data_IF_985543895820
#
_entry.id   IF_985543895820
#
_cell.length_a   1.000
_cell.length_b   1.000
_cell.length_c   1.000
_cell.angle_alpha   90.00
_cell.angle_beta   90.00
_cell.angle_gamma   90.00
#
_symmetry.space_group_name_H-M   'P 1'
#
loop_
_entity.id
_entity.type
_entity.pdbx_description
1 polymer ?
#
# COMPACT_ATOMS: atom_id res chain seq x y z
N UNK A 1 -34.49 48.96 -42.10
CA UNK A 1 -34.34 50.05 -40.93
C UNK A 1 -33.86 49.07 -39.69
N UNK A 2 -32.92 49.47 -38.98
CA UNK A 2 -32.52 48.64 -37.86
C UNK A 2 -33.26 47.46 -37.04
N UNK A 3 -32.37 46.21 -37.35
CA UNK A 3 -32.50 45.45 -36.09
C UNK A 3 -30.99 44.98 -34.89
N UNK A 4 -30.78 45.74 -34.15
CA UNK A 4 -29.48 45.92 -33.61
C UNK A 4 -29.52 44.09 -32.65
N UNK A 5 -28.67 43.55 -33.07
CA UNK A 5 -27.07 42.81 -31.97
C UNK A 5 -27.79 42.63 -30.44
N UNK A 6 -27.70 41.22 -29.89
CA UNK A 6 -27.84 41.01 -28.52
C UNK A 6 -27.24 39.36 -28.68
N UNK A 7 -25.64 39.23 -28.83
CA UNK A 7 -25.14 37.85 -28.79
C UNK A 7 -23.92 38.27 -28.22
N UNK A 8 -23.67 37.58 -27.00
CA UNK A 8 -22.39 37.35 -26.98
C UNK A 8 -22.05 37.98 -25.29
N UNK A 9 -22.59 37.42 -24.45
CA UNK A 9 -21.60 37.39 -22.72
C UNK A 9 -21.36 35.82 -21.83
N UNK A 10 -22.16 34.88 -22.42
CA UNK A 10 -22.62 33.86 -21.61
C UNK A 10 -20.94 32.60 -21.65
N UNK A 11 -20.41 33.01 -22.49
CA UNK A 11 -19.31 31.72 -23.07
C UNK A 11 -18.35 32.05 -22.14
N UNK A 12 -17.86 33.25 -21.65
CA UNK A 12 -16.71 33.42 -21.18
C UNK A 12 -16.60 33.12 -19.59
N UNK A 13 -17.35 32.75 -18.77
CA UNK A 13 -17.01 32.44 -17.15
C UNK A 13 -17.33 30.80 -17.18
N UNK A 14 -17.55 30.38 -18.10
CA UNK A 14 -17.87 28.95 -17.94
C UNK A 14 -16.35 28.49 -18.13
N UNK A 15 -15.95 28.72 -19.12
CA UNK A 15 -14.19 28.48 -19.40
C UNK A 15 -13.38 28.45 -18.52
N UNK A 16 -13.38 29.81 -17.81
CA UNK A 16 -12.50 30.26 -16.31
C UNK A 16 -12.47 29.14 -15.48
N UNK A 17 -13.94 28.78 -15.04
CA UNK A 17 -14.28 28.09 -13.90
C UNK A 17 -13.72 26.87 -14.09
N UNK A 18 -13.25 26.07 -15.19
CA UNK A 18 -12.87 25.12 -15.84
C UNK A 18 -11.38 24.87 -15.44
N UNK A 19 -10.62 25.67 -16.48
CA UNK A 19 -9.26 26.07 -15.83
C UNK A 19 -8.84 26.78 -14.82
N UNK A 20 -9.65 27.29 -14.23
CA UNK A 20 -9.21 27.03 -12.30
C UNK A 20 -9.00 25.86 -11.60
N UNK A 21 -10.43 25.10 -11.56
CA UNK A 21 -10.39 23.88 -11.33
C UNK A 21 -9.51 23.03 -11.80
N UNK A 22 -9.25 23.08 -12.89
CA UNK A 22 -7.81 21.70 -13.42
C UNK A 22 -6.52 22.06 -12.45
N UNK A 23 -6.27 23.99 -12.86
CA UNK A 23 -5.13 24.27 -12.32
C UNK A 23 -4.85 23.81 -10.48
N UNK A 24 -6.18 23.86 -9.90
CA UNK A 24 -6.01 23.78 -8.51
C UNK A 24 -5.70 22.17 -8.35
N UNK A 25 -6.41 21.15 -9.20
CA UNK A 25 -6.14 19.93 -9.37
C UNK A 25 -4.34 19.52 -9.64
N UNK A 26 -4.27 20.41 -10.12
CA UNK A 26 -2.82 20.24 -10.79
C UNK A 26 -2.00 20.39 -9.88
N UNK A 27 -1.97 21.64 -9.22
CA UNK A 27 -1.32 22.13 -7.82
C UNK A 27 -0.83 21.15 -6.99
N UNK A 28 -2.43 20.38 -6.11
CA UNK A 28 -2.55 19.80 -5.68
C UNK A 28 -1.66 18.48 -5.63
N UNK A 29 -1.57 18.10 -6.65
CA UNK A 29 -0.57 17.01 -6.87
C UNK A 29 0.79 17.40 -7.03
N UNK A 30 0.99 18.34 -6.86
CA UNK A 30 2.71 18.75 -7.02
C UNK A 30 2.88 19.19 -6.15
N UNK A 31 1.93 19.45 -5.04
CA UNK A 31 2.69 20.19 -3.36
C UNK A 31 3.36 19.08 -2.70
N UNK A 32 4.83 18.85 -2.04
CA UNK A 32 5.47 18.20 -1.49
C UNK A 32 4.68 18.63 -0.28
N UNK A 33 5.51 17.61 0.80
CA UNK A 33 5.04 17.93 2.06
C UNK A 33 5.19 18.49 2.79
N UNK A 34 4.55 19.51 3.77
CA UNK A 34 4.89 20.52 4.46
C UNK A 34 5.39 20.09 5.96
N UNK A 35 6.47 21.29 6.28
CA UNK A 35 6.81 21.27 7.45
C UNK A 35 6.15 20.69 8.58
N UNK A 36 4.83 21.02 8.62
CA UNK A 36 3.80 20.93 9.75
C UNK A 36 3.65 19.91 9.33
N UNK A 37 3.32 18.79 8.37
CA UNK A 37 2.72 17.71 8.03
C UNK A 37 4.11 16.23 8.68
N UNK A 38 5.31 17.11 8.05
CA UNK A 38 6.76 16.53 8.25
C UNK A 38 6.71 15.72 10.11
N UNK A 39 6.32 17.53 10.98
CA UNK A 39 6.28 17.32 12.42
C UNK A 39 5.11 16.83 12.76
N UNK A 40 4.09 16.18 11.98
CA UNK A 40 3.09 15.16 12.06
C UNK A 40 3.60 13.97 12.32
N UNK A 41 4.26 13.73 11.18
CA UNK A 41 4.85 12.46 11.01
C UNK A 41 6.16 11.49 11.90
N UNK A 42 6.72 12.83 11.88
CA UNK A 42 7.92 12.35 13.08
C UNK A 42 7.29 12.80 14.42
N UNK A 43 6.42 13.33 15.10
CA UNK A 43 6.09 13.34 16.28
C UNK A 43 5.10 11.98 16.93
N UNK A 44 4.28 11.40 15.32
CA UNK A 44 3.80 9.75 15.50
C UNK A 44 4.95 8.72 14.95
N UNK A 45 6.28 8.92 14.71
CA UNK A 45 7.27 8.12 14.23
C UNK A 45 7.64 7.19 16.05
N UNK A 46 7.78 6.13 15.45
CA UNK A 46 8.37 5.19 16.28
C UNK A 46 9.75 5.53 16.83
N UNK A 47 10.10 5.69 18.24
CA UNK A 47 11.63 5.79 18.46
C UNK A 47 12.54 5.08 18.30
N UNK A 48 12.36 3.93 18.37
CA UNK A 48 13.43 2.26 18.00
C UNK A 48 12.93 1.37 17.12
N UNK A 49 14.03 0.94 16.62
CA UNK A 49 13.34 -0.55 16.12
C UNK A 49 12.34 -1.69 17.35
N UNK A 50 11.43 -2.60 16.76
CA UNK A 50 10.90 -3.65 16.92
C UNK A 50 11.79 -4.90 17.97
N UNK A 51 13.08 -5.00 16.60
CA UNK A 51 14.13 -5.56 17.35
C UNK A 51 15.42 -4.94 16.66
N UNK A 52 16.62 -5.88 17.16
CA UNK A 52 18.09 -5.13 16.97
C UNK A 52 17.98 -5.43 15.49
N UNK A 53 18.33 -4.99 14.24
CA UNK A 53 18.53 -5.72 12.96
C UNK A 53 20.02 -6.61 13.17
N UNK A 54 20.01 -7.93 12.67
CA UNK A 54 20.84 -8.53 12.86
C UNK A 54 22.29 -8.36 11.67
N UNK A 55 21.78 -7.19 11.11
CA UNK A 55 22.93 -6.47 9.92
C UNK A 55 22.69 -4.79 9.57
N UNK A 56 23.65 -4.41 8.76
CA UNK A 56 22.79 -3.07 7.98
C UNK A 56 22.05 -3.71 6.98
N UNK A 57 20.40 -2.98 7.11
CA UNK A 57 19.50 -3.73 6.38
C UNK A 57 19.43 -2.41 5.52
N UNK A 58 19.04 -3.01 4.11
CA UNK A 58 18.61 -1.62 2.94
C UNK A 58 17.12 -1.88 2.34
N UNK A 59 16.42 -0.91 2.26
CA UNK A 59 15.31 -1.14 2.08
C UNK A 59 15.20 -0.09 0.38
N UNK A 60 14.71 -0.88 -0.95
CA UNK A 60 14.32 -0.46 -1.88
C UNK A 60 13.07 0.55 -1.66
N UNK A 61 12.75 1.81 -1.79
CA UNK A 61 11.18 1.91 -1.78
C UNK A 61 11.26 2.68 -3.01
N UNK A 62 10.08 2.09 -3.10
CA UNK A 62 10.44 1.60 -5.75
C UNK A 62 8.40 2.23 -5.69
N UNK A 63 8.41 3.76 -6.08
CA UNK A 63 7.28 4.36 -6.49
C UNK A 63 6.80 4.73 -7.65
N UNK A 64 7.49 4.02 -8.69
CA UNK A 64 6.81 4.03 -10.20
C UNK A 64 5.18 3.94 -9.89
N UNK A 65 4.58 4.77 -11.01
CA UNK A 65 3.18 4.54 -11.57
C UNK A 65 3.75 4.08 -12.70
N UNK A 66 3.12 3.22 -13.16
CA UNK A 66 3.49 2.86 -14.67
C UNK A 66 2.09 3.10 -15.77
N UNK A 67 2.95 3.50 -17.05
CA UNK A 67 1.52 3.80 -18.03
C UNK A 67 0.47 3.59 -17.52
N UNK A 68 -0.65 4.29 -18.02
CA UNK A 68 -1.75 4.43 -17.06
C UNK A 68 -2.71 3.60 -15.77
N UNK A 69 -1.38 3.86 -14.83
CA UNK A 69 -1.44 3.65 -13.33
C UNK A 69 -1.83 5.33 -12.63
N UNK A 70 -2.76 4.62 -11.50
CA UNK A 70 -2.92 6.26 -10.94
C UNK A 70 -1.90 6.56 -9.83
N UNK A 71 -1.26 7.62 -9.90
CA UNK A 71 -0.50 8.38 -8.69
C UNK A 71 -1.01 8.69 -7.70
N UNK A 72 -1.17 8.19 -6.52
CA UNK A 72 -1.71 8.65 -5.32
C UNK A 72 -0.80 10.06 -4.80
N UNK A 73 -1.55 10.94 -4.27
CA UNK A 73 -0.90 12.00 -3.35
C UNK A 73 -0.22 11.86 -2.34
N UNK A 74 -0.36 10.53 -1.85
CA UNK A 74 0.10 9.90 -0.70
C UNK A 74 1.38 9.17 -1.22
N UNK A 75 1.87 9.13 -2.30
CA UNK A 75 3.75 8.79 -2.46
C UNK A 75 4.49 9.54 -1.38
N UNK A 76 4.62 10.81 -2.16
CA UNK A 76 5.61 11.56 -0.80
C UNK A 76 5.88 11.61 0.59
N UNK A 77 4.61 11.64 0.85
CA UNK A 77 3.99 11.65 2.58
C UNK A 77 4.62 10.26 2.60
N UNK A 78 4.46 8.97 2.09
CA UNK A 78 4.97 7.89 2.68
C UNK A 78 6.66 7.37 2.14
N UNK A 79 7.37 8.26 1.56
CA UNK A 79 8.87 8.45 1.34
C UNK A 79 9.43 9.22 2.55
N UNK A 80 8.63 10.31 2.59
CA UNK A 80 8.97 10.93 4.24
C UNK A 80 8.94 10.17 5.52
N UNK A 81 7.26 9.69 5.46
CA UNK A 81 7.15 8.60 6.71
C UNK A 81 8.47 7.23 6.93
N UNK A 82 8.94 6.49 5.54
CA UNK A 82 9.81 5.54 5.53
C UNK A 82 11.06 6.45 6.17
N UNK A 83 11.74 7.51 5.07
CA UNK A 83 12.97 8.00 5.61
C UNK A 83 13.13 8.79 7.22
N UNK A 84 11.89 9.36 8.30
CA UNK A 84 11.83 9.43 9.46
C UNK A 84 12.07 7.92 9.90
N UNK A 85 11.34 7.25 9.76
CA UNK A 85 11.35 6.03 9.99
C UNK A 85 12.82 5.02 10.04
N UNK A 86 13.36 5.11 9.31
CA UNK A 86 14.45 5.13 8.84
C UNK A 86 15.60 5.44 9.79
N UNK A 87 15.73 6.90 10.06
CA UNK A 87 16.34 7.26 10.29
C UNK A 87 16.43 7.62 12.32
N UNK A 88 14.87 7.75 12.50
CA UNK A 88 14.69 7.35 13.87
C UNK A 88 15.01 6.32 14.45
N UNK A 89 14.90 4.70 14.26
CA UNK A 89 14.90 3.54 14.58
C UNK A 89 16.40 2.84 13.81
N UNK A 90 16.64 3.20 12.98
CA UNK A 90 18.08 2.79 12.45
C UNK A 90 17.88 1.34 12.20
N UNK A 91 16.27 1.20 11.79
CA UNK A 91 16.43 -0.54 11.78
C UNK A 91 16.78 -0.78 10.35
N UNK A 92 16.81 0.40 9.40
CA UNK A 92 16.95 0.17 7.94
C UNK A 92 17.80 1.14 7.11
N UNK A 93 17.94 1.17 6.75
CA UNK A 93 18.41 2.58 5.25
C UNK A 93 17.22 1.97 4.22
N UNK A 94 17.17 3.50 3.80
CA UNK A 94 15.79 3.56 2.63
C UNK A 94 16.85 3.99 1.31
N UNK A 95 16.96 3.44 -0.13
CA UNK A 95 16.93 3.82 -1.11
C UNK A 95 15.36 4.55 -1.90
N UNK A 96 15.18 5.29 -2.10
CA UNK A 96 13.75 5.52 -3.70
C UNK A 96 14.15 5.51 -4.73
N UNK A 97 13.52 5.18 -5.25
CA UNK A 97 13.48 4.86 -6.72
C UNK A 97 12.26 4.68 -7.51
N UNK A 98 12.21 5.10 -9.17
CA UNK A 98 11.21 4.66 -9.61
C UNK A 98 11.63 4.44 -11.14
N UNK A 99 13.36 3.61 -11.17
CA UNK A 99 14.03 3.30 -12.20
C UNK A 99 13.87 1.83 -12.01
N UNK A 100 13.15 1.26 -13.38
CA UNK A 100 13.01 -0.36 -13.15
C UNK A 100 14.47 -1.13 -13.47
N UNK A 101 15.52 -0.11 -13.48
CA UNK A 101 16.46 -1.24 -13.80
C UNK A 101 16.87 -1.45 -12.54
N UNK A 102 16.48 -0.68 -11.25
CA UNK A 102 17.11 -1.24 -10.24
C UNK A 102 16.68 -2.79 -9.84
N UNK A 103 15.53 -3.48 -10.59
CA UNK A 103 15.34 -4.86 -10.69
C UNK A 103 16.22 -5.60 -11.19
N UNK A 104 17.16 -5.48 -11.95
CA UNK A 104 18.13 -5.60 -12.99
C UNK A 104 18.90 -7.20 -11.50
N UNK A 105 18.94 -8.17 -11.44
CA UNK A 105 19.80 -8.82 -10.20
C UNK A 105 21.13 -8.49 -9.96
N UNK A 106 22.16 -7.52 -10.69
CA UNK A 106 23.24 -7.33 -10.08
C UNK A 106 22.62 -5.76 -8.94
N UNK A 107 21.85 -4.81 -9.50
CA UNK A 107 21.54 -4.58 -8.94
C UNK A 107 20.73 -4.54 -7.28
N UNK A 108 19.37 -5.37 -7.77
CA UNK A 108 18.57 -5.75 -6.85
C UNK A 108 19.40 -6.55 -5.73
N UNK A 109 20.30 -7.25 -5.57
CA UNK A 109 21.29 -8.08 -4.83
C UNK A 109 21.76 -6.95 -3.48
N UNK A 110 21.58 -5.94 -3.49
CA UNK A 110 21.84 -5.23 -2.61
C UNK A 110 21.37 -4.50 -1.97
N UNK A 111 19.89 -5.45 -1.81
CA UNK A 111 18.94 -4.78 -1.23
C UNK A 111 18.15 -5.85 -0.73
N UNK A 112 17.99 -5.23 0.75
CA UNK A 112 17.28 -6.57 1.45
C UNK A 112 15.65 -6.76 1.52
N UNK A 113 15.05 -6.21 1.08
CA UNK A 113 13.51 -5.89 0.77
C UNK A 113 13.23 -4.75 -0.16
N UNK A 114 12.41 -4.91 -1.06
CA UNK A 114 11.37 -3.90 -1.96
C UNK A 114 10.50 -3.64 -0.99
N UNK A 115 10.50 -2.72 -0.89
CA UNK A 115 8.70 -1.73 -0.47
C UNK A 115 7.76 -0.99 -1.94
N UNK A 116 6.81 -1.83 -2.05
CA UNK A 116 5.94 -1.25 -3.49
C UNK A 116 5.26 0.11 -2.70
N UNK A 117 5.63 1.28 -2.61
CA UNK A 117 5.26 2.64 -1.95
C UNK A 117 3.84 3.06 -3.36
N UNK A 118 2.29 2.69 -2.97
CA UNK A 118 1.51 3.07 -3.78
C UNK A 118 1.77 2.70 -5.05
N UNK A 119 2.33 2.05 -5.45
CA UNK A 119 2.68 1.64 -7.09
C UNK A 119 1.57 1.06 -7.97
N UNK A 120 1.29 1.11 -8.94
CA UNK A 120 0.65 0.73 -9.86
C UNK A 120 1.19 0.66 -11.35
N UNK A 121 0.32 -0.48 -12.38
CA UNK A 121 0.28 -0.57 -13.55
C UNK A 121 2.14 -0.82 -13.83
N UNK A 122 2.68 -1.57 -12.51
CA UNK A 122 4.49 -1.39 -13.06
C UNK A 122 4.51 -2.19 -14.38
N UNK A 123 5.25 -1.96 -15.04
CA UNK A 123 6.10 -2.53 -16.48
C UNK A 123 6.80 -3.44 -16.60
N UNK A 124 6.50 -4.86 -15.46
CA UNK A 124 6.82 -5.61 -15.86
C UNK A 124 5.70 -6.27 -16.59
N UNK A 125 6.43 -7.62 -17.34
CA UNK A 125 6.14 -8.61 -18.46
C UNK A 125 6.98 -9.62 -18.53
N UNK A 126 6.27 -10.61 -18.24
CA UNK A 126 6.94 -12.17 -18.43
C UNK A 126 7.47 -12.33 -19.64
N UNK A 127 6.90 -11.64 -20.71
CA UNK A 127 7.20 -12.18 -22.12
C UNK A 127 8.42 -10.93 -22.66
N UNK A 128 8.11 -9.78 -21.61
CA UNK A 128 8.57 -8.90 -22.70
C UNK A 128 10.07 -8.44 -21.74
N UNK A 129 10.30 -8.14 -20.44
CA UNK A 129 10.73 -8.43 -19.31
C UNK A 129 11.06 -9.41 -18.18
N UNK A 130 11.39 -10.91 -19.25
CA UNK A 130 11.36 -11.83 -18.28
C UNK A 130 12.55 -12.09 -17.24
N UNK A 131 13.74 -11.08 -17.58
CA UNK A 131 15.18 -10.94 -16.50
C UNK A 131 14.58 -9.90 -15.51
N UNK A 132 13.88 -9.41 -15.22
CA UNK A 132 13.08 -8.27 -14.00
C UNK A 132 12.61 -9.27 -13.50
N UNK A 133 11.68 -9.97 -14.20
CA UNK A 133 10.50 -10.98 -13.67
C UNK A 133 11.17 -11.76 -12.86
N UNK A 134 12.16 -12.79 -13.13
CA UNK A 134 12.50 -13.62 -12.93
C UNK A 134 13.65 -13.17 -11.71
N UNK A 135 14.71 -11.93 -11.53
CA UNK A 135 15.62 -11.44 -10.73
C UNK A 135 14.16 -11.03 -9.28
N UNK A 136 13.55 -10.64 -9.91
CA UNK A 136 12.37 -10.63 -8.12
C UNK A 136 11.99 -11.67 -7.74
N UNK A 137 11.64 -12.63 -8.75
CA UNK A 137 10.82 -13.98 -8.21
C UNK A 137 12.01 -14.36 -7.10
N UNK A 138 13.30 -14.42 -7.88
CA UNK A 138 14.53 -15.55 -7.27
C UNK A 138 14.90 -14.35 -6.13
N UNK A 139 14.99 -12.66 -6.09
CA UNK A 139 14.98 -12.41 -4.55
C UNK A 139 14.03 -12.72 -3.66
N UNK A 140 12.86 -12.58 -4.17
CA UNK A 140 12.00 -12.90 -2.83
C UNK A 140 12.35 -14.29 -2.44
N UNK A 141 12.25 -15.45 -3.24
CA UNK A 141 12.27 -16.94 -3.01
C UNK A 141 13.59 -16.94 -2.45
N UNK A 142 14.76 -16.46 -2.54
CA UNK A 142 16.04 -16.45 -1.83
C UNK A 142 16.36 -15.80 -0.49
N UNK A 143 15.06 -15.12 0.16
CA UNK A 143 15.29 -14.88 1.39
C UNK A 143 15.07 -13.50 1.82
N UNK A 144 15.02 -12.55 0.62
CA UNK A 144 14.74 -11.41 0.84
C UNK A 144 13.10 -11.34 1.06
N UNK A 145 12.47 -9.66 0.95
CA UNK A 145 11.51 -9.54 1.72
C UNK A 145 10.44 -8.56 0.65
N UNK A 146 9.51 -8.59 0.59
CA UNK A 146 8.25 -7.51 0.12
C UNK A 146 7.32 -6.59 0.82
N UNK A 147 7.34 -5.55 0.85
CA UNK A 147 6.19 -4.92 1.36
C UNK A 147 5.67 -3.99 0.46
N UNK A 148 4.37 -3.93 0.86
CA UNK A 148 2.79 -3.44 -0.11
C UNK A 148 2.42 -2.33 0.73
N UNK A 149 2.06 -1.23 0.43
CA UNK A 149 1.62 0.30 0.85
C UNK A 149 0.62 0.01 0.08
N UNK A 150 -0.77 0.17 0.40
CA UNK A 150 -1.93 0.50 -0.44
C UNK A 150 -2.06 -0.54 -2.02
N UNK A 151 -1.82 0.44 -2.70
CA UNK A 151 -1.71 0.34 -4.13
C UNK A 151 -1.35 -0.54 -4.94
N UNK A 152 -0.08 -1.02 -3.84
CA UNK A 152 1.01 -2.05 -4.40
C UNK A 152 0.23 -3.28 -4.62
N UNK A 153 -1.36 -3.53 -4.56
CA UNK A 153 -1.82 -4.36 -5.14
C UNK A 153 -2.18 -4.14 -6.53
N UNK A 154 -2.08 -3.02 -7.11
CA UNK A 154 -2.47 -2.71 -8.35
C UNK A 154 -1.53 -2.64 -9.26
N UNK A 155 -0.35 -3.64 -9.14
CA UNK A 155 0.93 -3.21 -9.91
C UNK A 155 1.18 -4.20 -10.68
N UNK A 156 0.25 -5.37 -10.86
CA UNK A 156 0.38 -6.76 -11.80
C UNK A 156 -0.21 -7.53 -12.28
N UNK A 157 -1.73 -6.39 -12.27
CA UNK A 157 -2.96 -7.27 -12.88
C UNK A 157 -3.79 -6.94 -13.87
N UNK A 158 -2.87 -5.98 -14.33
CA UNK A 158 -3.51 -4.91 -15.39
C UNK A 158 -3.22 -5.47 -16.93
N UNK A 159 -3.21 -5.83 -18.26
CA UNK A 159 -2.73 -5.90 -19.61
C UNK A 159 -2.19 -4.38 -19.91
N UNK A 160 -0.75 -4.41 -20.61
CA UNK A 160 -0.06 -5.08 -21.22
C UNK A 160 1.21 -5.88 -20.18
N UNK A 161 0.71 -5.32 -18.70
CA UNK A 161 2.27 -5.69 -17.56
C UNK A 161 1.10 -6.79 -16.72
N UNK A 162 0.58 -7.41 -17.03
CA UNK A 162 0.14 -8.58 -16.14
C UNK A 162 0.87 -10.11 -16.17
N UNK A 163 1.09 -10.23 -14.32
CA UNK A 163 1.76 -10.93 -14.01
C UNK A 163 1.09 -11.57 -12.62
N UNK A 164 0.34 -13.02 -13.28
CA UNK A 164 0.02 -13.53 -11.96
C UNK A 164 1.00 -14.25 -11.01
N UNK A 165 1.86 -14.26 -11.28
CA UNK A 165 2.66 -15.17 -10.03
C UNK A 165 2.88 -13.96 -9.31
N UNK A 166 3.47 -12.71 -9.54
CA UNK A 166 3.57 -11.12 -8.90
C UNK A 166 2.45 -10.87 -7.98
N UNK A 167 1.12 -10.89 -8.79
CA UNK A 167 -0.20 -10.96 -7.95
C UNK A 167 -0.62 -12.01 -7.07
N UNK A 168 -0.03 -13.35 -7.02
CA UNK A 168 -0.33 -14.48 -6.34
C UNK A 168 0.81 -14.14 -5.02
N UNK A 169 2.04 -13.91 -5.25
CA UNK A 169 2.90 -13.11 -4.34
C UNK A 169 2.42 -12.37 -3.20
N UNK A 170 1.76 -10.92 -4.00
CA UNK A 170 1.43 -9.99 -2.89
C UNK A 170 -0.14 -10.37 -2.51
N UNK A 171 -0.84 -11.72 -2.96
CA UNK A 171 -2.00 -12.32 -2.01
C UNK A 171 -3.23 -11.70 -2.21
N UNK A 172 -3.43 -10.52 -3.04
CA UNK A 172 -4.23 -9.67 -3.93
C UNK A 172 -3.98 -8.73 -4.90
N UNK A 173 -5.40 -8.76 -5.88
CA UNK A 173 -5.73 -7.32 -6.76
C UNK A 173 -6.59 -6.62 -6.67
N UNK A 174 -5.96 -5.49 -7.07
CA UNK A 174 -7.08 -4.06 -7.00
C UNK A 174 -8.54 -4.67 -7.77
N UNK A 175 -9.53 -4.59 -7.02
CA UNK A 175 -10.90 -5.12 -7.59
C UNK A 175 -12.09 -3.94 -7.72
N UNK A 176 -11.78 -2.71 -7.03
CA UNK A 176 -12.55 -1.63 -6.82
C UNK A 176 -12.08 -1.17 -4.93
N UNK A 177 -12.90 -0.07 -4.90
CA UNK A 177 -12.57 0.28 -3.56
C UNK A 177 -13.80 0.85 -3.04
N UNK A 178 -14.74 0.24 -2.75
CA UNK A 178 -16.38 0.67 -2.08
C UNK A 178 -16.36 1.90 -1.07
N UNK A 179 -15.18 1.32 -0.42
CA UNK A 179 -14.77 2.17 1.30
C UNK A 179 -14.27 3.14 0.65
N UNK A 180 -14.19 4.29 0.22
CA UNK A 180 -13.75 5.49 -0.61
C UNK A 180 -13.26 6.39 0.79
N UNK A 181 -11.93 6.85 0.28
CA UNK A 181 -11.36 8.17 0.88
C UNK A 181 -11.82 8.93 1.75
N UNK A 182 -13.04 9.16 1.61
CA UNK A 182 -14.20 9.90 2.49
C UNK A 182 -14.61 10.00 3.53
N UNK A 183 -14.70 8.21 3.66
CA UNK A 183 -15.27 7.57 4.59
C UNK A 183 -14.81 7.22 5.72
N UNK A 184 -15.01 6.71 6.98
CA UNK A 184 -14.38 6.16 8.12
C UNK A 184 -14.87 4.87 8.37
N UNK A 185 -14.39 3.98 8.78
CA UNK A 185 -14.03 2.21 8.04
C UNK A 185 -13.76 1.53 9.33
N UNK A 186 -14.34 1.32 9.86
CA UNK A 186 -14.30 0.15 11.04
C UNK A 186 -13.23 -1.29 10.69
N UNK A 187 -12.39 -1.18 11.37
CA UNK A 187 -11.34 -2.53 11.45
C UNK A 187 -11.44 -3.71 12.65
N UNK A 188 -11.12 -4.44 12.23
CA UNK A 188 -10.70 -5.94 13.57
C UNK A 188 -10.07 -6.37 13.44
N UNK A 189 -9.03 -6.61 14.34
CA UNK A 189 -8.30 -7.60 14.63
C UNK A 189 -8.94 -8.70 14.72
N UNK A 190 -7.56 -9.81 13.64
CA UNK A 190 -8.29 -10.86 13.14
C UNK A 190 -6.74 -11.59 13.99
N UNK A 191 -6.07 -11.21 14.49
CA UNK A 191 -4.76 -12.25 14.85
C UNK A 191 -4.56 -11.24 16.04
N UNK A 192 -5.33 -10.99 17.28
CA UNK A 192 -4.83 -10.08 18.33
C UNK A 192 -3.52 -10.33 19.06
N UNK A 193 -3.38 -11.61 19.12
CA UNK A 193 -1.70 -12.20 19.92
C UNK A 193 -0.26 -11.90 19.03
N UNK A 194 -1.04 -11.99 17.43
CA UNK A 194 0.56 -11.82 16.72
C UNK A 194 1.24 -10.59 16.66
N UNK A 195 3.05 -10.68 16.85
CA UNK A 195 3.36 -9.57 17.21
C UNK A 195 3.20 -8.47 16.47
N UNK A 196 3.25 -8.58 15.35
CA UNK A 196 2.63 -7.44 14.14
C UNK A 196 1.66 -6.25 14.54
N UNK A 197 0.88 -6.84 15.43
CA UNK A 197 -0.78 -6.54 15.59
C UNK A 197 -0.81 -5.77 17.12
N UNK A 198 0.69 -5.79 18.34
CA UNK A 198 0.88 -5.54 19.21
C UNK A 198 0.91 -4.07 19.39
N UNK A 199 0.43 -3.07 18.65
CA UNK A 199 -0.26 -1.64 18.59
C UNK A 199 -1.17 -1.37 18.52
N UNK A 200 -2.23 -2.20 17.94
CA UNK A 200 -3.44 -1.67 18.46
C UNK A 200 -4.35 -2.68 20.10
N UNK A 201 -3.28 -3.71 20.63
CA UNK A 201 -3.58 -3.95 21.75
C UNK A 201 -4.73 -5.16 21.71
N UNK A 202 -4.74 -5.58 20.46
CA UNK A 202 -6.21 -6.46 20.58
C UNK A 202 -7.61 -5.76 19.97
N UNK A 203 -7.58 -4.80 19.94
CA UNK A 203 -8.40 -3.73 19.41
C UNK A 203 -9.07 -3.27 18.46
N UNK A 204 -10.40 -3.96 17.52
CA UNK A 204 -10.53 -2.42 16.45
C UNK A 204 -10.40 -1.32 16.54
N UNK A 205 -10.26 -0.90 15.34
CA UNK A 205 -10.27 0.58 15.63
C UNK A 205 -11.08 1.56 14.15
N UNK A 206 -11.44 2.53 14.36
CA UNK A 206 -12.05 3.44 13.03
C UNK A 206 -11.07 4.21 12.19
N UNK A 207 -10.99 4.31 11.19
CA UNK A 207 -9.61 4.98 10.33
C UNK A 207 -10.49 5.90 8.83
N UNK A 208 -10.26 6.94 9.08
CA UNK A 208 -10.28 7.89 7.61
C UNK A 208 -9.57 7.47 6.45
N UNK A 209 -9.97 6.32 5.78
CA UNK A 209 -8.93 5.76 4.27
C UNK A 209 -9.60 5.47 3.48
N UNK A 210 -9.18 5.38 2.39
CA UNK A 210 -9.46 4.49 1.51
C UNK A 210 -9.07 2.55 1.24
N UNK A 211 -9.94 1.80 1.12
CA UNK A 211 -9.90 0.83 1.14
C UNK A 211 -9.72 -0.14 -0.09
N UNK A 212 -9.02 -0.48 -0.32
CA UNK A 212 -9.15 -1.53 -1.71
C UNK A 212 -9.93 -2.97 -1.71
N UNK A 213 -10.69 -2.82 -2.28
CA UNK A 213 -11.56 -4.42 -2.32
C UNK A 213 -10.63 -5.42 -2.49
N UNK A 214 -10.71 -6.95 -1.87
CA UNK A 214 -10.28 -8.07 -1.79
C UNK A 214 -10.69 -9.36 -2.16
N UNK A 215 -10.44 -9.79 -3.42
CA UNK A 215 -11.23 -11.21 -3.70
C UNK A 215 -10.95 -12.49 -4.08
N UNK A 216 -11.24 -13.56 -4.12
CA UNK A 216 -10.66 -14.55 -4.40
C UNK A 216 -10.51 -14.50 -5.98
N UNK A 217 -9.71 -15.34 -6.38
CA UNK A 217 -8.79 -16.87 -5.92
C UNK A 217 -7.54 -16.25 -5.49
N UNK A 218 -7.50 -14.81 -5.93
CA UNK A 218 -5.73 -14.67 -5.25
C UNK A 218 -5.83 -13.88 -3.74
N UNK A 219 -6.75 -13.19 -2.92
CA UNK A 219 -6.62 -12.90 -1.71
C UNK A 219 -7.64 -14.57 -1.16
N UNK A 220 -7.33 -15.12 -0.31
CA UNK A 220 -7.90 -16.55 0.41
C UNK A 220 -6.87 -16.36 1.95
N UNK A 221 -7.37 -16.47 2.79
CA UNK A 221 -7.21 -16.73 4.19
C UNK A 221 -6.83 -18.46 4.14
N UNK A 222 -6.53 -18.95 3.11
CA UNK A 222 -5.93 -20.39 3.21
C UNK A 222 -4.30 -20.28 2.26
N UNK A 223 -4.28 -19.30 2.14
CA UNK A 223 -3.40 -18.90 1.11
C UNK A 223 -2.28 -17.72 1.79
N UNK A 224 -2.64 -17.17 3.09
CA UNK A 224 -1.96 -16.37 3.86
C UNK A 224 -2.72 -15.55 5.02
N UNK A 225 -1.78 -15.05 5.87
CA UNK A 225 -2.53 -14.66 7.56
C UNK A 225 -2.94 -13.51 7.63
N UNK A 226 -4.24 -13.20 7.00
CA UNK A 226 -4.72 -12.25 7.68
C UNK A 226 -4.21 -11.70 8.79
N UNK A 227 -3.91 -10.36 9.15
CA UNK A 227 -3.54 -9.98 10.49
C UNK A 227 -5.39 -8.76 10.95
N UNK A 228 -5.68 -7.99 9.69
CA UNK A 228 -6.89 -7.34 10.05
C UNK A 228 -7.48 -7.46 8.96
N UNK A 229 -8.93 -7.29 9.10
CA UNK A 229 -10.15 -7.16 8.29
C UNK A 229 -10.91 -5.81 8.61
N UNK A 230 -11.86 -5.49 7.41
CA UNK A 230 -12.65 -4.51 7.42
C UNK A 230 -13.80 -5.32 8.91
N UNK A 231 -14.41 -4.59 9.48
CA UNK A 231 -15.64 -5.23 10.56
C UNK A 231 -16.56 -4.86 10.20
N UNK A 232 -17.50 -5.71 9.87
CA UNK A 232 -18.69 -5.81 8.52
C UNK A 232 -19.85 -5.92 9.81
N UNK A 233 -19.72 -5.93 11.15
CA UNK A 233 -20.73 -5.70 12.35
C UNK A 233 -20.57 -4.07 12.18
N UNK A 234 -19.92 -3.16 11.88
CA UNK A 234 -20.13 -1.78 11.63
C UNK A 234 -20.92 -1.48 10.53
N UNK A 235 -22.12 -0.69 10.85
CA UNK A 235 -23.40 -0.05 9.92
C UNK A 235 -22.42 0.60 8.74
N UNK A 236 -21.83 1.32 9.06
CA UNK A 236 -21.33 2.56 7.75
C UNK A 236 -20.40 1.52 6.87
N UNK A 237 -19.66 0.43 7.46
CA UNK A 237 -18.43 -0.06 6.73
C UNK A 237 -19.63 -1.42 6.12
N UNK A 238 -20.28 -1.65 6.80
CA UNK A 238 -21.64 -3.18 5.87
C UNK A 238 -22.26 -2.31 4.92
N UNK A 239 -22.81 -0.70 5.12
CA UNK A 239 -23.73 -0.53 3.83
C UNK A 239 -23.05 0.04 2.73
N UNK A 240 -21.83 0.10 2.82
CA UNK A 240 -20.87 0.51 1.89
C UNK A 240 -20.20 -0.74 0.94
N UNK A 241 -20.34 -1.86 1.07
CA UNK A 241 -20.39 -3.02 0.84
C UNK A 241 -20.88 -3.52 -0.63
N UNK A 242 -20.73 -3.40 -1.70
CA UNK A 242 -21.66 -3.80 -2.91
C UNK A 242 -21.94 -5.30 -3.42
N UNK A 243 -20.86 -6.39 -2.97
CA UNK A 243 -20.90 -7.69 -3.13
C UNK A 243 -20.82 -8.41 -1.96
N UNK A 244 -21.33 -9.94 -1.78
CA UNK A 244 -21.60 -10.95 -1.31
C UNK A 244 -19.51 -11.27 -0.54
N UNK A 245 -18.71 -11.32 -1.66
CA UNK A 245 -17.14 -11.18 -1.58
C UNK A 245 -16.65 -10.06 -0.38
N UNK A 246 -17.14 -9.09 -0.19
CA UNK A 246 -16.62 -8.19 0.74
C UNK A 246 -17.01 -8.08 1.71
N UNK A 247 -17.89 -9.18 2.15
CA UNK A 247 -17.75 -9.60 3.92
C UNK A 247 -16.73 -10.56 4.51
N UNK A 248 -15.72 -10.20 3.52
CA UNK A 248 -13.89 -10.46 4.26
C UNK A 248 -13.26 -10.07 3.35
N UNK A 249 -12.98 -8.74 3.42
CA UNK A 249 -12.04 -7.82 2.53
C UNK A 249 -10.83 -7.68 3.68
N UNK A 250 -9.44 -8.49 3.88
CA UNK A 250 -8.47 -8.09 4.33
C UNK A 250 -7.72 -6.76 4.18
N UNK A 251 -7.58 -5.99 5.29
CA UNK A 251 -6.72 -4.78 5.19
C UNK A 251 -5.11 -4.66 5.39
N UNK A 252 -4.64 -5.53 5.91
CA UNK A 252 -3.16 -6.48 6.19
C UNK A 252 -2.88 -8.04 6.22
N UNK A 253 -1.81 -8.24 5.43
CA UNK A 253 -1.69 -9.87 5.72
C UNK A 253 -0.28 -10.24 5.73
N UNK A 254 0.51 -11.43 5.70
CA UNK A 254 1.94 -11.81 5.74
C UNK A 254 1.56 -13.12 5.13
N UNK A 255 2.73 -13.21 4.19
CA UNK A 255 2.48 -14.67 4.06
C UNK A 255 4.52 -15.11 3.78
N UNK A 256 4.97 -16.41 3.75
CA UNK A 256 5.78 -16.69 2.55
C UNK A 256 5.68 -16.55 1.40
N UNK A 257 6.86 -16.48 0.63
CA UNK A 257 6.64 -16.21 -0.64
C UNK A 257 8.61 -17.15 -0.87
N UNK A 258 8.50 -18.58 -0.88
CA UNK A 258 10.09 -19.07 -1.21
C UNK A 258 10.44 -19.28 0.28
N UNK A 259 12.01 -18.44 0.52
CA UNK A 259 12.44 -17.99 1.66
C UNK A 259 12.01 -16.72 2.45
N UNK A 260 11.51 -15.91 0.98
CA UNK A 260 11.28 -14.38 1.81
C UNK A 260 10.20 -14.03 2.89
N UNK A 261 9.94 -13.41 3.13
CA UNK A 261 8.48 -12.73 3.58
C UNK A 261 8.09 -11.63 2.81
N UNK A 262 6.80 -11.99 3.09
CA UNK A 262 5.95 -10.94 2.17
C UNK A 262 4.78 -10.44 3.31
N UNK A 263 5.11 -8.70 3.40
CA UNK A 263 3.72 -8.16 4.32
C UNK A 263 3.13 -6.94 3.16
N UNK A 264 1.78 -6.96 3.57
CA UNK A 264 0.84 -6.14 2.83
C UNK A 264 -0.16 -5.45 4.09
N UNK A 265 -0.16 -3.91 3.63
CA UNK A 265 -0.82 -3.31 4.08
C UNK A 265 -2.29 -2.34 3.35
N UNK A 266 -3.47 -2.12 3.29
CA UNK A 266 -4.23 -1.61 2.62
C UNK A 266 -4.28 0.04 3.28
N UNK A 267 -4.05 -0.14 4.34
CA UNK A 267 -3.81 1.73 4.92
C UNK A 267 -2.75 2.51 4.42
N UNK A 268 -3.05 3.52 3.96
CA UNK A 268 -1.86 4.66 3.31
C UNK A 268 -2.68 5.62 2.18
N UNK A 269 -3.57 5.13 1.19
CA UNK A 269 -4.26 6.53 0.28
C UNK A 269 -4.54 7.79 1.44
N UNK A 270 -5.29 7.92 2.30
CA UNK A 270 -5.38 9.54 2.92
C UNK A 270 -3.69 9.82 3.47
N UNK A 271 -3.01 11.14 3.41
CA UNK A 271 -1.76 11.75 4.15
C UNK A 271 -2.03 11.51 5.61
N UNK A 272 -3.03 11.57 5.88
CA UNK A 272 -3.00 11.54 7.77
C UNK A 272 -2.72 9.61 7.94
N UNK A 273 -2.69 8.95 7.45
CA UNK A 273 -2.59 7.87 7.64
C UNK A 273 -0.91 7.72 8.24
N UNK A 274 -0.30 8.48 7.49
CA UNK A 274 1.28 8.46 8.04
C UNK A 274 1.74 9.41 9.03
N UNK A 275 0.66 9.75 9.99
CA UNK A 275 0.81 9.99 11.35
C UNK A 275 0.10 9.33 12.41
N UNK A 276 -0.50 8.53 12.20
CA UNK A 276 -1.11 7.50 12.97
C UNK A 276 -0.08 6.46 13.57
N UNK A 277 0.35 7.40 14.92
CA UNK A 277 1.16 6.00 15.47
C UNK A 277 1.41 4.65 15.15
N UNK A 278 -0.25 4.20 15.63
CA UNK A 278 -0.40 2.63 15.60
C UNK A 278 -0.29 1.94 14.53
N UNK A 279 -0.35 2.72 13.53
CA UNK A 279 -0.15 2.04 11.91
C UNK A 279 0.91 2.32 11.38
N UNK A 280 1.84 3.51 11.46
CA UNK A 280 3.49 2.73 11.61
C UNK A 280 4.13 2.11 12.39
N UNK A 281 3.84 2.39 13.79
CA UNK A 281 4.61 0.73 14.35
C UNK A 281 3.82 -0.49 13.43
N UNK A 282 3.05 -0.86 13.14
CA UNK A 282 2.22 -1.92 12.36
C UNK A 282 3.47 -2.01 10.77
N UNK A 283 3.38 -0.78 10.30
CA UNK A 283 4.25 -0.90 9.00
C UNK A 283 6.12 -1.44 9.27
N UNK A 284 6.28 -0.29 10.65
CA UNK A 284 7.77 -0.93 11.46
C UNK A 284 7.55 -2.28 11.20
N UNK A 285 6.66 -2.80 12.23
CA UNK A 285 7.01 -4.78 12.25
C UNK A 285 6.93 -5.49 11.01
N UNK A 286 6.22 -4.87 10.13
CA UNK A 286 5.77 -5.62 8.67
C UNK A 286 7.09 -5.43 7.96
N UNK A 287 7.74 -4.81 8.15
CA UNK A 287 9.12 -4.06 7.13
C UNK A 287 10.19 -4.77 7.99
N UNK A 288 10.28 -4.85 9.59
CA UNK A 288 11.05 -5.41 9.95
C UNK A 288 10.99 -7.38 9.82
N UNK A 289 9.81 -7.29 9.54
CA UNK A 289 9.43 -9.01 9.05
C UNK A 289 10.15 -9.48 7.68
N UNK A 290 9.53 -8.42 6.77
CA UNK A 290 10.01 -8.64 5.35
C UNK A 290 11.67 -8.62 5.46
N UNK A 291 12.11 -7.45 6.43
CA UNK A 291 14.23 -7.38 6.41
C UNK A 291 14.21 -8.47 6.67
N UNK A 292 13.71 -9.71 7.77
CA UNK A 292 14.05 -11.04 8.05
C UNK A 292 14.41 -10.83 9.50
N UNK A 293 14.33 -9.54 10.16
CA UNK A 293 15.01 -9.29 11.66
C UNK A 293 13.99 -9.89 12.73
N UNK A 294 12.62 -9.55 12.20
CA UNK A 294 11.12 -10.02 12.99
C UNK A 294 10.74 -11.29 12.69
N UNK A 295 11.25 -12.29 13.37
CA UNK A 295 10.60 -14.00 12.97
C UNK A 295 9.63 -13.76 13.48
N UNK A 296 8.75 -14.30 13.00
CA UNK A 296 6.80 -14.19 13.33
C UNK A 296 6.30 -15.79 12.40
N UNK A 297 5.38 -16.52 12.81
CA UNK A 297 4.20 -17.01 12.04
C UNK A 297 4.09 -16.48 11.13
N UNK A 298 3.43 -16.93 9.96
CA UNK A 298 3.24 -17.20 8.82
C UNK A 298 1.80 -17.50 8.32
N UNK A 299 1.67 -19.26 9.12
CA UNK A 299 0.53 -19.84 8.48
C UNK A 299 -0.56 -19.52 8.54
N UNK A 300 -1.56 -19.66 7.31
CA UNK A 300 -2.50 -19.01 7.03
C UNK A 300 -3.60 -19.62 7.98
N UNK A 301 -4.57 -18.27 8.01
CA UNK A 301 -5.74 -18.75 8.74
C UNK A 301 -7.30 -18.68 8.43
N UNK A 302 -7.41 -19.78 8.03
CA UNK A 302 -8.67 -19.44 6.96
C UNK A 302 -9.71 -19.82 7.92
N UNK A 303 -10.83 -19.03 7.65
CA UNK A 303 -12.02 -18.93 8.93
C UNK A 303 -12.55 -20.32 8.33
N UNK A 304 -12.91 -21.19 9.59
CA UNK A 304 -13.59 -22.83 9.82
C UNK A 304 -14.73 -22.17 8.70
N UNK A 305 -15.11 -23.26 7.87
CA UNK A 305 -16.36 -23.33 7.17
C UNK A 305 -17.50 -23.65 8.35
N UNK A 306 -18.28 -22.77 8.56
CA UNK A 306 -19.58 -22.69 9.32
C UNK A 306 -20.19 -24.08 8.83
N UNK A 307 -20.00 -25.11 9.56
CA UNK A 307 -20.87 -25.93 9.05
C UNK A 307 -22.32 -25.68 10.04
N UNK A 308 -23.88 -25.22 9.10
CA UNK A 308 -24.48 -24.99 9.31
C UNK A 308 -25.43 -26.22 9.43
#
# INVERSE_FOLDING_TARGET
MRSSSAISFTLFSTWCAIMIMNISQAASQSRGVSEEEIKKIEQAMPAKAVVEPSKLRKLLVFNLCGPGGYRHSSIPYWDKALEIMAQKTGAFSVKFSNDMNDFKADNLKQFDAVCFNNTTNLPFNPEKTPELCKSLMDFVKGGKGIVGIHAATDSFYKEPYKWPEASEMMGGKFTGHPWTAGGTWAIKIDEPNHPLMEPFKGKGFKIKDEIYRTEPPLYSRSKQLVLMSLDMGDEATQNASEKPTDADTGISWIKSWGQGGMFYCSLGHNHAVTWNTPVLEHYLRGIQFALGDLKVDTKPNPKSEKTD
#
